data_IF_409932395680
#
_entry.id   IF_409932395680
#
_cell.length_a   1.000
_cell.length_b   1.000
_cell.length_c   1.000
_cell.angle_alpha   90.00
_cell.angle_beta   90.00
_cell.angle_gamma   90.00
#
_symmetry.space_group_name_H-M   'P 1'
#
loop_
_entity.id
_entity.type
_entity.pdbx_description
1 polymer ?
#
# COMPACT_ATOMS: atom_id res chain seq x y z
N UNK A 1 -50.71 35.80 11.62
CA UNK A 1 -50.77 34.34 11.55
C UNK A 1 -49.88 34.31 10.69
N UNK A 2 -48.68 33.25 10.77
CA UNK A 2 -47.75 32.49 10.08
C UNK A 2 -46.61 33.54 9.31
N UNK A 3 -45.89 33.47 9.93
CA UNK A 3 -44.09 34.12 9.04
C UNK A 3 -43.90 33.00 7.83
N UNK A 4 -43.26 33.04 6.60
CA UNK A 4 -42.22 32.62 6.21
C UNK A 4 -41.17 33.31 5.11
N UNK A 5 -40.01 33.11 5.70
CA UNK A 5 -38.79 33.60 4.90
C UNK A 5 -38.55 33.06 3.91
N UNK A 6 -38.02 33.70 2.35
CA UNK A 6 -36.98 32.48 1.60
C UNK A 6 -35.79 33.40 1.65
N UNK A 7 -34.85 32.81 2.18
CA UNK A 7 -33.56 33.34 2.17
C UNK A 7 -32.98 32.68 1.26
N UNK A 8 -32.16 33.07 -0.33
CA UNK A 8 -30.88 32.66 -1.16
C UNK A 8 -30.08 32.99 -0.15
N UNK A 9 -29.02 32.32 0.45
CA UNK A 9 -27.98 32.85 0.85
C UNK A 9 -27.34 31.66 -0.73
N UNK A 10 -26.62 32.10 -1.37
CA UNK A 10 -25.78 32.32 -2.30
C UNK A 10 -24.18 31.74 -1.38
N UNK A 11 -24.89 30.63 -0.95
CA UNK A 11 -22.90 30.14 -0.95
C UNK A 11 -22.33 29.52 -2.16
N UNK A 12 -21.12 30.72 -2.24
CA UNK A 12 -20.29 29.97 -2.90
C UNK A 12 -19.52 29.15 -2.42
N UNK A 13 -20.00 27.86 -2.72
CA UNK A 13 -19.09 26.37 -2.38
C UNK A 13 -17.96 26.52 -3.75
N UNK A 14 -16.87 27.55 -2.31
CA UNK A 14 -15.41 27.77 -2.89
C UNK A 14 -15.12 26.53 -2.74
N UNK A 15 -14.85 25.50 -4.04
CA UNK A 15 -14.25 24.25 -4.43
C UNK A 15 -12.61 24.11 -3.95
N UNK A 16 -13.00 23.98 -2.22
CA UNK A 16 -12.01 23.41 -1.80
C UNK A 16 -11.29 22.17 -2.09
N UNK A 17 -10.79 22.15 -3.40
CA UNK A 17 -9.94 21.26 -4.03
C UNK A 17 -8.20 21.23 -2.59
N UNK A 18 -8.92 20.66 -1.29
CA UNK A 18 -7.79 20.63 -0.57
C UNK A 18 -7.09 19.58 -1.15
N UNK A 19 -5.75 20.10 -1.55
CA UNK A 19 -4.28 19.55 -2.32
C UNK A 19 -3.98 18.80 -0.56
N UNK A 20 -4.55 17.54 -0.45
CA UNK A 20 -4.09 17.04 1.14
C UNK A 20 -2.89 16.49 0.36
N UNK A 21 -1.65 17.15 0.75
CA UNK A 21 -0.54 16.16 0.93
C UNK A 21 -0.76 14.91 0.92
N UNK A 22 0.04 14.37 -0.17
CA UNK A 22 -0.87 12.81 0.00
C UNK A 22 0.23 12.09 1.25
N UNK A 23 -0.76 11.22 1.95
CA UNK A 23 -0.18 10.55 3.28
C UNK A 23 1.14 9.58 2.63
N UNK A 24 2.16 9.97 2.99
CA UNK A 24 3.23 8.80 2.77
C UNK A 24 3.78 8.13 4.42
N UNK A 25 3.23 6.40 4.64
CA UNK A 25 4.10 6.35 5.91
C UNK A 25 5.41 5.59 5.70
N UNK A 26 6.42 5.30 6.28
CA UNK A 26 7.63 4.89 6.08
C UNK A 26 7.66 3.75 6.98
N UNK A 27 7.72 2.61 6.53
CA UNK A 27 7.99 1.26 7.72
C UNK A 27 9.63 0.69 7.39
N UNK A 28 10.29 0.18 8.56
CA UNK A 28 11.02 -0.51 9.00
C UNK A 28 10.49 -1.62 8.68
N UNK A 29 11.00 -2.58 7.43
CA UNK A 29 10.72 -3.79 7.53
C UNK A 29 12.41 -4.65 7.09
N UNK A 30 11.93 -6.38 7.47
CA UNK A 30 13.04 -7.53 7.34
C UNK A 30 12.41 -7.93 6.10
N UNK A 31 14.04 -8.44 5.54
CA UNK A 31 13.67 -9.58 4.30
C UNK A 31 14.80 -10.86 4.17
N UNK A 32 14.36 -11.84 3.50
CA UNK A 32 15.63 -12.75 3.18
C UNK A 32 16.59 -12.17 2.09
N UNK A 33 17.81 -11.73 2.54
CA UNK A 33 18.62 -11.34 1.13
C UNK A 33 18.76 -13.00 0.20
N UNK A 34 18.85 -13.87 1.04
CA UNK A 34 19.72 -14.72 0.05
C UNK A 34 18.11 -15.23 -1.11
N UNK A 35 16.50 -14.81 -0.30
CA UNK A 35 15.44 -15.29 -1.19
C UNK A 35 14.98 -14.25 -2.25
N UNK A 36 15.82 -12.84 -2.00
CA UNK A 36 15.04 -11.94 -2.73
C UNK A 36 16.49 -11.73 -3.91
N UNK A 37 17.66 -12.19 -3.69
CA UNK A 37 18.52 -12.66 -4.81
C UNK A 37 19.11 -13.63 -5.71
N UNK A 38 18.46 -14.78 -4.76
CA UNK A 38 18.56 -16.28 -5.46
C UNK A 38 17.23 -16.79 -5.28
N UNK A 39 16.26 -16.84 -5.06
CA UNK A 39 14.83 -17.45 -4.72
C UNK A 39 14.04 -17.03 -5.09
N UNK A 40 12.74 -16.64 -4.85
CA UNK A 40 11.45 -16.65 -5.20
C UNK A 40 11.40 -15.46 -5.27
N UNK A 41 11.62 -14.21 -4.50
CA UNK A 41 11.67 -12.35 -4.92
C UNK A 41 12.03 -12.09 -3.50
N UNK A 42 11.36 -10.63 -3.36
CA UNK A 42 11.28 -9.75 -2.34
C UNK A 42 10.01 -10.15 -1.44
N UNK A 43 10.18 -10.52 -0.83
CA UNK A 43 9.48 -10.94 0.54
C UNK A 43 9.46 -10.14 1.85
N UNK A 44 9.42 -8.73 2.17
CA UNK A 44 9.76 -8.31 3.41
C UNK A 44 8.40 -8.55 4.57
N UNK A 45 8.73 -8.23 5.87
CA UNK A 45 7.84 -8.80 6.61
C UNK A 45 8.32 -7.75 8.17
N UNK A 46 7.41 -7.45 8.31
CA UNK A 46 7.10 -6.79 9.78
C UNK A 46 8.27 -6.81 10.71
N UNK A 47 8.70 -7.85 10.79
CA UNK A 47 9.24 -8.22 12.30
C UNK A 47 10.64 -9.25 11.63
N UNK A 48 11.93 -9.51 12.57
CA UNK A 48 13.11 -9.94 11.82
C UNK A 48 12.64 -12.05 11.60
N UNK A 49 13.23 -12.36 11.09
CA UNK A 49 13.31 -13.51 10.78
C UNK A 49 14.39 -13.93 11.47
N UNK A 50 14.21 -14.67 13.48
CA UNK A 50 14.94 -15.16 13.98
C UNK A 50 16.18 -15.22 13.83
N UNK A 51 16.67 -16.05 13.82
CA UNK A 51 18.57 -16.18 13.38
C UNK A 51 19.23 -16.65 12.51
N UNK A 52 18.25 -15.89 11.10
CA UNK A 52 18.73 -16.53 9.79
C UNK A 52 19.80 -15.65 9.54
N UNK A 53 21.41 -15.97 9.18
CA UNK A 53 22.19 -14.72 8.79
C UNK A 53 22.19 -13.83 7.94
N UNK A 54 21.05 -14.31 6.21
CA UNK A 54 20.38 -13.32 5.40
C UNK A 54 19.55 -12.64 6.14
N UNK A 55 18.51 -12.56 7.27
CA UNK A 55 17.68 -11.44 6.96
C UNK A 55 18.81 -10.07 7.03
N UNK A 56 17.70 -9.23 6.56
CA UNK A 56 18.14 -8.18 6.26
C UNK A 56 17.65 -6.53 6.61
N UNK A 57 17.46 -5.37 7.03
CA UNK A 57 16.62 -4.51 7.25
C UNK A 57 16.39 -4.00 6.40
N UNK A 58 15.54 -3.01 5.54
CA UNK A 58 14.94 -2.46 4.80
C UNK A 58 13.62 -1.41 5.10
N UNK A 59 13.85 0.05 4.55
CA UNK A 59 13.00 0.94 4.70
C UNK A 59 12.26 1.14 3.55
N UNK A 60 11.16 1.12 3.55
CA UNK A 60 9.72 1.13 2.43
C UNK A 60 8.94 2.30 2.68
N UNK A 61 8.55 2.53 1.78
CA UNK A 61 7.63 3.99 1.73
C UNK A 61 6.14 3.48 1.02
N UNK A 62 5.20 3.77 1.50
CA UNK A 62 3.81 3.91 1.46
C UNK A 62 3.02 5.04 1.50
N UNK A 63 2.46 5.30 -0.12
CA UNK A 63 1.71 6.62 -0.22
C UNK A 63 0.06 6.66 -0.74
N UNK A 64 -0.83 7.04 0.67
CA UNK A 64 -2.05 6.85 0.49
C UNK A 64 -2.61 7.06 -0.94
N UNK A 65 -3.33 6.31 -2.21
CA UNK A 65 -3.81 7.40 -3.24
C UNK A 65 -5.63 6.78 -2.97
N UNK A 66 -6.22 7.63 -3.22
CA UNK A 66 -7.09 7.63 -3.56
C UNK A 66 -8.30 7.40 -5.03
N UNK A 67 -8.87 6.26 -5.55
CA UNK A 67 -8.84 5.54 -6.74
C UNK A 67 -10.77 6.24 -7.18
N UNK A 68 -10.53 7.69 -7.73
CA UNK A 68 -11.34 8.45 -8.39
C UNK A 68 -12.64 8.01 -8.67
N UNK A 69 -12.77 6.80 -9.40
CA UNK A 69 -13.83 6.14 -9.84
C UNK A 69 -14.60 5.06 -8.60
N UNK A 70 -14.01 4.90 -7.85
CA UNK A 70 -15.03 3.97 -6.73
C UNK A 70 -14.35 4.43 -4.93
N UNK A 71 -14.02 5.54 -4.84
CA UNK A 71 -13.39 6.09 -3.16
C UNK A 71 -12.74 5.90 -2.96
N UNK A 72 -11.95 4.14 -3.46
CA UNK A 72 -11.30 3.18 -2.48
C UNK A 72 -9.74 4.05 -2.11
N UNK A 73 -9.45 3.91 -0.66
CA UNK A 73 -8.35 4.05 -0.38
C UNK A 73 -7.11 3.10 -0.33
N UNK A 74 -6.52 3.48 -0.90
CA UNK A 74 -5.39 2.27 -1.02
C UNK A 74 -3.80 2.76 -0.96
N UNK A 75 -3.22 2.05 -0.28
CA UNK A 75 -1.65 2.20 -0.26
C UNK A 75 -1.00 1.72 -0.94
N UNK A 76 0.37 2.18 -1.29
CA UNK A 76 0.70 2.14 -2.79
C UNK A 76 2.39 2.14 -2.54
N UNK A 77 3.09 1.12 -2.69
CA UNK A 77 4.64 1.29 -2.76
C UNK A 77 5.16 2.25 -3.13
N UNK A 78 5.82 3.27 -2.81
CA UNK A 78 6.87 4.26 -3.66
C UNK A 78 8.11 4.61 -4.45
N UNK A 79 8.92 3.48 -3.60
CA UNK A 79 10.34 3.19 -3.35
C UNK A 79 10.56 1.78 -3.26
N UNK A 80 12.12 1.78 -2.86
CA UNK A 80 12.59 0.26 -2.89
C UNK A 80 12.01 -0.62 -4.09
N UNK A 81 13.15 -1.84 -3.74
CA UNK A 81 12.59 -3.35 -4.41
C UNK A 81 10.98 -3.41 -4.71
N UNK A 82 10.47 -3.86 -5.82
CA UNK A 82 9.62 -4.43 -6.10
C UNK A 82 8.74 -5.44 -5.21
N UNK A 83 7.82 -4.91 -4.37
CA UNK A 83 7.30 -6.39 -3.21
C UNK A 83 6.69 -7.09 -3.86
N UNK A 84 7.10 -8.79 -4.13
CA UNK A 84 6.40 -9.62 -4.81
C UNK A 84 5.30 -10.35 -4.08
N UNK A 85 4.99 -10.02 -2.63
CA UNK A 85 3.78 -10.61 -1.61
C UNK A 85 4.36 -10.40 -0.22
N UNK A 86 3.56 -11.36 0.78
CA UNK A 86 3.69 -11.49 1.71
C UNK A 86 3.50 -12.61 2.55
N UNK A 87 4.62 -13.08 2.83
CA UNK A 87 3.78 -14.46 3.56
C UNK A 87 3.50 -14.40 4.76
N UNK A 88 2.60 -15.68 5.29
CA UNK A 88 1.60 -15.32 6.35
C UNK A 88 0.73 -14.23 6.68
N UNK A 89 1.23 -13.73 7.67
CA UNK A 89 0.44 -12.53 8.49
C UNK A 89 0.94 -11.19 7.99
N UNK A 90 1.57 -11.20 7.17
CA UNK A 90 2.52 -9.75 7.14
C UNK A 90 1.97 -8.71 6.50
N UNK A 91 0.95 -9.38 5.48
CA UNK A 91 0.24 -8.28 4.41
C UNK A 91 -0.65 -7.91 5.56
N UNK A 92 -1.26 -8.27 6.08
CA UNK A 92 -3.08 -8.14 7.02
C UNK A 92 -1.67 -7.08 8.14
N UNK A 93 -0.54 -7.69 8.92
CA UNK A 93 -0.26 -6.66 9.80
C UNK A 93 0.23 -5.07 9.46
N UNK A 94 0.75 -5.32 8.07
CA UNK A 94 0.95 -3.75 7.63
C UNK A 94 0.37 -2.77 7.24
N UNK A 95 -0.91 -3.54 6.72
CA UNK A 95 -2.09 -2.87 5.77
C UNK A 95 -2.76 -2.25 7.42
N UNK A 96 -2.95 -3.13 8.56
CA UNK A 96 -3.96 -3.09 9.99
C UNK A 96 -2.61 -1.05 10.40
N UNK A 97 -1.34 -1.60 10.58
CA UNK A 97 -0.18 -0.94 10.87
C UNK A 97 -0.69 0.78 10.09
N UNK A 98 -0.24 0.95 8.69
CA UNK A 98 -0.85 1.80 8.30
C UNK A 98 -1.79 2.62 8.28
N UNK A 99 -3.12 1.71 7.96
CA UNK A 99 -4.69 2.12 8.93
C UNK A 99 -4.51 2.58 10.20
N UNK A 100 -3.67 2.35 10.94
CA UNK A 100 -3.78 2.63 12.16
C UNK A 100 -2.32 4.25 12.25
N UNK A 101 -1.74 4.02 12.14
CA UNK A 101 -0.81 5.18 11.87
C UNK A 101 -1.84 6.54 11.39
N UNK A 102 -2.30 6.14 10.31
CA UNK A 102 -3.13 7.48 9.41
C UNK A 102 -4.47 7.81 9.72
N UNK A 103 -4.66 6.95 10.58
CA UNK A 103 -5.83 6.81 10.87
C UNK A 103 -7.31 7.49 10.03
N UNK A 104 -6.72 6.05 8.86
CA UNK A 104 -7.50 5.71 7.67
C UNK A 104 -8.28 4.54 7.66
N UNK A 105 -9.31 4.15 6.73
CA UNK A 105 -9.61 3.19 6.53
C UNK A 105 -9.02 2.42 4.88
N UNK A 106 -7.88 1.75 4.48
CA UNK A 106 -7.54 1.40 3.23
C UNK A 106 -8.15 -0.37 3.03
N UNK A 107 -8.52 -0.72 1.81
CA UNK A 107 -8.35 -1.85 2.15
C UNK A 107 -7.80 -2.59 1.32
N UNK A 108 -5.89 -2.31 0.70
CA UNK A 108 -5.37 -2.95 0.13
C UNK A 108 -4.02 -2.12 -0.15
N UNK A 109 -3.29 -2.80 -0.45
CA UNK A 109 -1.73 -2.52 -0.40
C UNK A 109 -1.44 -2.59 -2.15
N UNK A 110 -0.91 -1.71 -2.86
CA UNK A 110 -0.06 -2.23 -4.43
C UNK A 110 1.63 -1.93 -3.85
N UNK A 111 2.24 -3.11 -4.57
CA UNK A 111 3.91 -2.45 -5.09
C UNK A 111 3.56 -1.31 -6.14
N UNK A 112 5.12 -1.24 -6.27
CA UNK A 112 5.88 0.00 -7.04
C UNK A 112 4.85 -0.62 -8.29
N UNK A 113 4.79 -1.61 -8.61
CA UNK A 113 4.68 -2.40 -10.08
C UNK A 113 3.02 -1.70 -10.17
N UNK A 114 2.28 -1.38 -9.38
CA UNK A 114 0.51 -1.27 -9.47
C UNK A 114 0.07 -2.38 -9.32
N UNK A 115 0.80 -3.60 -8.82
CA UNK A 115 -0.24 -5.15 -8.31
C UNK A 115 -0.38 -5.11 -7.27
N UNK A 116 -1.76 -5.59 -6.70
CA UNK A 116 -2.42 -5.85 -5.64
C UNK A 116 -1.13 -6.71 -4.61
N UNK A 117 -0.86 -6.37 -3.77
CA UNK A 117 -0.20 -7.24 -2.91
C UNK A 117 -0.37 -7.85 -1.91
N UNK A 118 -1.64 -7.00 -1.28
CA UNK A 118 -2.71 -7.44 -0.04
C UNK A 118 -3.90 -6.61 -0.62
N UNK A 119 -4.76 -7.74 -0.29
CA UNK A 119 -5.23 -9.20 0.02
C UNK A 119 -4.74 -9.86 -0.63
N UNK A 120 -4.12 -11.17 -1.14
CA UNK A 120 -3.28 -12.08 -1.39
C UNK A 120 -5.11 -12.07 -2.45
N UNK A 121 -4.90 -12.11 -4.21
CA UNK A 121 -5.80 -12.58 -4.92
C UNK A 121 -5.00 -13.56 -5.91
N UNK A 122 -4.95 -14.83 -5.58
CA UNK A 122 -4.85 -15.76 -6.24
C UNK A 122 -4.50 -15.47 -7.68
N UNK A 123 -5.40 -15.48 -8.68
CA UNK A 123 -6.06 -14.64 -10.00
C UNK A 123 -4.58 -13.58 -10.07
N UNK A 124 -4.03 -12.71 -9.47
CA UNK A 124 -3.52 -11.69 -9.99
C UNK A 124 -1.69 -12.01 -9.41
N UNK A 125 -1.76 -13.21 -8.27
CA UNK A 125 -0.38 -13.32 -7.72
C UNK A 125 0.97 -14.17 -8.26
N UNK A 126 1.14 -13.81 -9.98
CA UNK A 126 2.30 -14.62 -10.67
C UNK A 126 3.05 -13.64 -10.78
N UNK A 127 4.30 -13.52 -10.60
CA UNK A 127 5.54 -12.61 -10.89
C UNK A 127 6.28 -13.66 -11.11
N UNK A 128 6.14 -14.89 -11.09
CA UNK A 128 7.40 -15.78 -11.22
C UNK A 128 6.80 -16.25 -13.17
N UNK A 129 5.53 -16.02 -13.70
CA UNK A 129 5.49 -16.41 -15.00
C UNK A 129 6.21 -15.52 -15.50
N UNK A 130 6.24 -13.97 -15.36
CA UNK A 130 6.81 -12.80 -16.30
C UNK A 130 8.20 -12.58 -15.96
N UNK A 131 9.14 -13.40 -15.25
CA UNK A 131 10.01 -13.20 -15.07
C UNK A 131 11.32 -13.98 -15.78
N UNK A 132 10.59 -15.45 -15.86
CA UNK A 132 11.08 -16.48 -16.81
C UNK A 132 10.90 -16.45 -18.15
N UNK A 133 9.89 -15.47 -18.40
CA UNK A 133 9.57 -15.21 -19.60
C UNK A 133 10.45 -14.02 -20.49
N UNK A 134 11.56 -12.97 -20.06
CA UNK A 134 11.85 -12.21 -20.49
C UNK A 134 13.93 -12.39 -20.27
N UNK A 135 13.99 -13.22 -20.70
CA UNK A 135 14.99 -13.65 -21.65
C UNK A 135 15.23 -13.28 -23.14
N UNK A 136 15.78 -12.42 -22.98
CA UNK A 136 15.95 -11.87 -24.45
C UNK A 136 17.35 -12.33 -24.92
#
# INVERSE_FOLDING_TARGET
MILNNNNTNTSNELNNETNKDSIIIIKQMYYDEYEKVYGDGFYPQMQPFGNICSCKKTIISFKLINHLYNGDLTWVQIDNSVIYGFDGASGIQLLYSLNKESKIYAKKILNLGGRIIYPKIPELSTYRVLSQNMNY
#
